data_IF_479008488529
#
_entry.id   IF_479008488529
#
_cell.length_a   1.000
_cell.length_b   1.000
_cell.length_c   1.000
_cell.angle_alpha   90.00
_cell.angle_beta   90.00
_cell.angle_gamma   90.00
#
_symmetry.space_group_name_H-M   'P 1'
#
loop_
_entity.id
_entity.type
_entity.pdbx_description
1 polymer ?
#
# COMPACT_ATOMS: atom_id res chain seq x y z
N UNK A 1 -0.71 -16.05 -5.81
CA UNK A 1 -1.19 -15.15 -6.16
C UNK A 1 -2.27 -15.16 -5.11
N UNK A 2 -2.52 -13.84 -4.39
CA UNK A 2 -3.36 -13.70 -3.54
C UNK A 2 -4.87 -13.26 -3.94
N UNK A 3 -5.86 -13.36 -2.93
CA UNK A 3 -7.10 -12.59 -3.21
C UNK A 3 -7.31 -11.60 -2.17
N UNK A 4 -8.14 -10.48 -1.95
CA UNK A 4 -8.37 -9.32 -1.72
C UNK A 4 -8.53 -9.12 -0.04
N UNK A 5 -9.19 -10.27 0.32
CA UNK A 5 -8.87 -10.49 1.43
C UNK A 5 -7.89 -11.19 2.41
N UNK A 6 -6.32 -11.78 1.73
CA UNK A 6 -5.41 -11.87 2.35
C UNK A 6 -4.79 -10.49 2.35
N UNK A 7 -4.93 -9.86 1.50
CA UNK A 7 -4.34 -8.88 1.02
C UNK A 7 -4.94 -7.44 2.27
N UNK A 8 -6.02 -7.93 2.73
CA UNK A 8 -6.48 -6.88 3.83
C UNK A 8 -5.82 -7.58 4.65
N UNK A 9 -5.80 -9.04 5.39
CA UNK A 9 -5.03 -9.52 6.46
C UNK A 9 -3.46 -8.95 6.98
N UNK A 10 -2.81 -8.98 5.66
CA UNK A 10 -1.26 -8.35 5.66
C UNK A 10 -1.00 -6.67 5.82
N UNK A 11 -2.39 -6.27 5.55
CA UNK A 11 -2.48 -4.58 5.49
C UNK A 11 -2.75 -3.92 7.09
N UNK A 12 -3.42 -5.15 7.63
CA UNK A 12 -4.06 -4.81 8.63
C UNK A 12 -2.75 -5.29 9.94
N UNK A 13 -2.26 -6.31 9.36
CA UNK A 13 -1.15 -6.49 10.25
C UNK A 13 0.42 -5.28 10.06
N UNK A 14 0.64 -4.96 8.96
CA UNK A 14 1.39 -4.30 8.63
C UNK A 14 0.81 -2.95 9.43
N UNK A 15 0.23 -2.20 9.33
CA UNK A 15 -0.15 -1.54 10.18
C UNK A 15 -0.75 -1.95 11.76
N UNK A 16 -0.62 -2.74 12.62
CA UNK A 16 -1.06 -2.77 13.07
C UNK A 16 -2.44 -2.88 13.84
N UNK A 17 -3.49 -2.44 12.86
CA UNK A 17 -4.68 -1.84 12.91
C UNK A 17 -5.90 -2.42 11.66
N UNK A 18 -7.34 -2.28 12.15
CA UNK A 18 -8.26 -2.75 10.80
C UNK A 18 -8.13 -1.41 10.00
N UNK A 19 -8.67 -1.76 8.96
CA UNK A 19 -9.56 -0.67 7.75
C UNK A 19 -10.07 0.37 8.58
N UNK A 20 -11.28 -0.31 8.98
CA UNK A 20 -12.06 0.64 9.77
C UNK A 20 -11.26 1.46 11.33
N UNK A 21 -10.64 1.69 11.51
CA UNK A 21 -10.06 1.91 12.15
C UNK A 21 -10.56 3.40 12.76
N UNK A 22 -11.50 4.09 13.79
CA UNK A 22 -12.12 5.10 13.71
C UNK A 22 -11.16 6.38 14.07
N UNK A 23 -9.68 6.32 14.33
CA UNK A 23 -8.86 7.48 14.48
C UNK A 23 -8.19 7.37 13.10
N UNK A 24 -7.63 6.48 12.45
CA UNK A 24 -6.59 6.17 11.43
C UNK A 24 -6.97 4.64 10.58
N UNK A 25 -8.41 5.65 9.61
CA UNK A 25 -8.75 4.85 8.60
C UNK A 25 -8.19 4.87 7.30
N UNK A 26 -8.09 3.19 6.94
CA UNK A 26 -7.25 2.91 5.62
C UNK A 26 -7.97 2.07 4.42
N UNK A 27 -7.77 2.39 3.34
CA UNK A 27 -7.89 1.50 2.13
C UNK A 27 -7.52 0.83 1.21
N UNK A 28 -7.58 -0.13 0.87
CA UNK A 28 -6.96 -1.13 -0.52
C UNK A 28 -7.55 -0.45 -1.42
N UNK A 29 -6.65 -0.29 -2.58
CA UNK A 29 -6.75 0.29 -4.29
C UNK A 29 -6.62 -1.19 -5.20
N UNK A 30 -6.98 -1.94 -5.22
CA UNK A 30 -6.65 -2.80 -6.10
C UNK A 30 -6.20 -1.52 -7.53
N UNK A 31 -5.16 -2.63 -8.16
CA UNK A 31 -4.45 -2.46 -9.15
C UNK A 31 -4.05 -4.01 -9.84
N UNK A 32 -3.57 -3.61 -11.05
CA UNK A 32 -3.23 -5.48 -11.92
C UNK A 32 -2.08 -5.98 -11.47
N UNK A 33 -0.97 -5.18 -10.79
CA UNK A 33 0.04 -6.06 -10.00
C UNK A 33 -0.22 -6.44 -8.25
N UNK A 34 -1.44 -5.59 -7.67
CA UNK A 34 -1.47 -5.58 -6.29
C UNK A 34 -2.62 -4.61 -5.54
N UNK A 35 -2.09 -4.45 -4.71
CA UNK A 35 -3.10 -3.37 -3.99
C UNK A 35 -2.26 -2.18 -2.77
N UNK A 36 -2.84 -1.27 -3.10
CA UNK A 36 -2.03 0.40 -3.02
C UNK A 36 -2.64 0.40 -1.44
N UNK A 37 -2.06 0.06 -0.28
CA UNK A 37 -2.57 0.95 1.42
C UNK A 37 -2.50 2.44 1.26
N UNK A 38 -4.28 2.93 0.87
CA UNK A 38 -4.11 4.31 0.98
C UNK A 38 -4.65 4.57 2.62
N UNK A 39 -3.38 4.90 3.32
CA UNK A 39 -3.96 5.58 4.79
C UNK A 39 -4.47 6.80 4.47
N UNK A 40 -4.14 8.06 3.58
CA UNK A 40 -5.09 8.95 3.55
C UNK A 40 -6.59 9.58 2.65
N UNK A 41 -7.04 7.45 2.93
CA UNK A 41 -8.35 7.77 2.06
C UNK A 41 -9.20 8.67 2.60
N UNK A 42 -9.25 8.91 3.87
CA UNK A 42 -10.34 10.26 4.44
C UNK A 42 -9.78 11.50 4.35
N UNK A 43 -8.22 12.07 3.95
CA UNK A 43 -7.83 13.27 3.73
C UNK A 43 -7.90 13.61 2.33
N UNK A 44 -8.27 15.08 2.47
CA UNK A 44 -8.38 15.49 0.82
C UNK A 44 -6.78 15.81 0.08
N UNK A 45 -6.65 15.73 -1.24
CA UNK A 45 -5.95 15.18 -2.25
C UNK A 45 -4.53 16.34 -1.70
N UNK A 46 -4.88 16.89 -0.72
CA UNK A 46 -3.24 17.39 -0.33
C UNK A 46 -2.43 16.77 0.82
N UNK A 47 -2.53 15.69 0.73
CA UNK A 47 -1.36 14.21 1.88
C UNK A 47 -0.43 13.59 0.53
N UNK A 48 -0.31 14.21 -0.76
CA UNK A 48 0.65 13.57 -1.41
C UNK A 48 1.95 14.13 -1.06
N UNK A 49 2.28 12.70 -0.19
CA UNK A 49 3.83 12.46 0.72
C UNK A 49 3.72 11.51 2.05
N UNK A 50 2.58 11.01 1.68
CA UNK A 50 2.93 9.34 2.66
C UNK A 50 3.71 8.78 2.02
N UNK A 51 4.28 7.99 2.71
CA UNK A 51 5.02 6.95 1.88
C UNK A 51 3.26 5.43 1.78
N UNK A 52 3.88 5.30 0.30
CA UNK A 52 2.42 4.44 -0.02
C UNK A 52 2.99 3.04 0.18
N UNK A 53 2.51 2.38 0.34
CA UNK A 53 2.61 0.67 0.68
C UNK A 53 1.68 -0.53 -0.53
N UNK A 54 2.45 -1.01 -1.12
CA UNK A 54 1.96 -1.95 -2.15
C UNK A 54 2.32 -3.37 -1.76
N UNK A 55 0.77 -4.04 -1.54
CA UNK A 55 1.03 -5.74 -1.59
C UNK A 55 0.61 -6.30 -2.91
N UNK A 56 1.96 -6.83 -3.42
CA UNK A 56 2.42 -7.55 -4.42
C UNK A 56 0.97 -8.82 -4.66
N UNK A 57 0.93 -8.36 -5.82
CA UNK A 57 -0.55 -9.88 -6.12
C UNK A 57 0.06 -11.33 -6.15
N UNK A 58 1.42 -11.50 -6.97
CA UNK A 58 1.72 -12.70 -7.28
C UNK A 58 2.10 -13.45 -5.71
N UNK A 59 2.82 -12.33 -4.69
CA UNK A 59 3.74 -13.08 -3.84
C UNK A 59 3.12 -12.32 -2.48
N UNK A 60 2.30 -11.78 -2.53
CA UNK A 60 1.67 -11.35 -1.18
C UNK A 60 3.12 -10.43 -0.51
N UNK A 61 3.94 -10.30 -1.14
CA UNK A 61 4.81 -9.17 -0.58
C UNK A 61 4.68 -7.69 -0.42
N UNK A 62 4.94 -7.19 0.84
CA UNK A 62 4.85 -5.52 0.80
C UNK A 62 6.05 -4.86 0.21
N UNK A 63 5.51 -3.70 -0.21
CA UNK A 63 6.77 -3.24 -1.04
C UNK A 63 5.85 -1.69 -0.51
N UNK A 64 7.74 -0.99 0.26
CA UNK A 64 7.24 0.26 0.94
C UNK A 64 7.82 1.51 -0.54
N UNK A 65 6.71 1.98 -0.55
CA UNK A 65 7.39 3.61 -1.67
C UNK A 65 8.05 4.72 -1.11
N UNK A 66 8.76 5.42 -1.13
CA UNK A 66 8.93 6.67 -0.45
C UNK A 66 7.89 8.26 -0.80
N UNK A 67 8.13 8.98 0.06
CA UNK A 67 6.94 10.29 -0.14
C UNK A 67 6.75 10.53 -1.68
N UNK A 68 8.06 10.49 -2.28
CA UNK A 68 8.42 10.94 -3.08
C UNK A 68 7.61 10.81 -4.82
N UNK A 69 7.59 9.41 -4.61
CA UNK A 69 6.78 8.24 -5.58
C UNK A 69 4.98 8.57 -5.23
N UNK A 70 4.40 9.55 -5.82
CA UNK A 70 2.92 9.39 -5.92
C UNK A 70 2.03 8.12 -6.37
N UNK A 71 1.19 8.14 -5.45
CA UNK A 71 0.51 6.91 -5.62
C UNK A 71 -0.25 6.77 -7.32
N UNK A 72 -0.36 8.20 -7.58
CA UNK A 72 -1.07 7.72 -9.30
C UNK A 72 -0.15 6.83 -9.84
N UNK A 73 1.13 7.13 -9.73
CA UNK A 73 2.39 6.53 -10.66
C UNK A 73 2.58 5.20 -9.84
N UNK A 74 2.60 4.76 -8.97
CA UNK A 74 2.23 3.59 -8.61
C UNK A 74 1.28 2.55 -9.25
N UNK A 75 0.38 3.07 -9.53
CA UNK A 75 -0.92 2.91 -9.89
C UNK A 75 -0.90 2.48 -11.37
N UNK A 76 -0.65 3.34 -11.82
CA UNK A 76 -0.29 3.29 -13.91
C UNK A 76 1.31 3.10 -14.09
N UNK A 77 2.30 3.42 -13.20
CA UNK A 77 3.39 2.96 -13.70
C UNK A 77 3.78 1.88 -12.98
N UNK A 78 3.76 1.06 -12.26
CA UNK A 78 4.28 0.61 -10.92
C UNK A 78 5.78 -0.11 -11.13
N UNK A 79 5.75 -1.22 -12.72
CA UNK A 79 7.16 -1.58 -13.19
C UNK A 79 8.36 -0.34 -13.01
N UNK A 80 7.35 0.63 -13.24
CA UNK A 80 8.87 1.87 -13.86
C UNK A 80 9.14 2.32 -12.27
N UNK A 81 8.46 2.19 -11.36
CA UNK A 81 8.89 2.62 -10.56
C UNK A 81 9.27 1.52 -9.22
N UNK A 82 8.88 0.16 -9.65
CA UNK A 82 8.73 -0.77 -8.58
C UNK A 82 10.53 -0.76 -8.11
N UNK A 83 11.33 -0.37 -8.86
CA UNK A 83 13.09 -0.33 -8.16
C UNK A 83 12.87 1.01 -7.22
N UNK A 84 12.57 1.60 -7.20
CA UNK A 84 12.32 2.83 -6.22
C UNK A 84 11.70 2.66 -4.75
N UNK A 85 11.34 1.38 -4.51
CA UNK A 85 10.60 0.59 -3.87
C UNK A 85 11.48 -0.22 -3.09
N UNK A 86 10.96 -0.55 -1.81
CA UNK A 86 11.71 -2.02 -1.31
C UNK A 86 10.93 -2.64 -0.28
N UNK A 87 10.84 -3.57 -0.30
CA UNK A 87 10.60 -4.76 0.35
C UNK A 87 10.83 -3.93 2.46
N UNK A 88 9.23 -4.52 2.39
CA UNK A 88 9.34 -3.83 3.72
C UNK A 88 9.44 -5.20 4.73
N UNK A 89 11.08 -5.54 5.49
CA UNK A 89 11.36 -7.00 6.00
C UNK A 89 10.53 -6.48 7.22
N UNK A 90 9.54 -7.51 8.07
CA UNK A 90 8.80 -7.35 8.79
C UNK A 90 9.83 -8.43 9.87
N UNK A 91 11.18 -7.78 10.28
CA UNK A 91 11.64 -7.83 11.57
C UNK A 91 12.21 -6.79 11.96
N UNK A 92 11.53 -7.14 13.55
CA UNK A 92 12.29 -7.21 14.61
C UNK A 92 10.74 -7.88 15.59
#
# INVERSE_FOLDING_TARGET
MIDEQRAQEIAATLLGRPAEDPQQPWSLQEFPQGWLINRTAHLTEEYVGAAGYVIEKNAGRVMCFPSFVPPRRILHEYDAVVDRGYPEHADD
#
